data_IF_869061306362
#
_entry.id   IF_869061306362
#
_cell.length_a   1.000
_cell.length_b   1.000
_cell.length_c   1.000
_cell.angle_alpha   90.00
_cell.angle_beta   90.00
_cell.angle_gamma   90.00
#
_symmetry.space_group_name_H-M   'P 1'
#
loop_
_entity.id
_entity.type
_entity.pdbx_description
1 polymer ?
#
# COMPACT_ATOMS: atom_id res chain seq x y z
N UNK A 1 18.16 -21.48 -6.41
CA UNK A 1 17.46 -19.76 -7.25
C UNK A 1 17.33 -20.20 -8.63
N UNK A 2 16.20 -20.03 -9.03
CA UNK A 2 15.57 -19.84 -10.76
C UNK A 2 16.72 -18.99 -11.59
N UNK A 3 17.13 -19.39 -12.67
CA UNK A 3 17.58 -18.74 -13.44
C UNK A 3 17.15 -17.25 -13.80
N UNK A 4 17.52 -16.54 -13.73
CA UNK A 4 17.41 -14.86 -14.60
C UNK A 4 16.48 -14.56 -15.62
N UNK A 5 15.73 -14.18 -15.65
CA UNK A 5 14.76 -14.40 -17.03
C UNK A 5 14.18 -15.52 -17.09
N UNK A 6 14.31 -16.65 -16.24
CA UNK A 6 13.53 -17.46 -16.54
C UNK A 6 12.05 -17.39 -16.32
N UNK A 7 10.89 -17.88 -16.45
CA UNK A 7 9.33 -18.31 -15.86
C UNK A 7 9.24 -18.96 -14.52
N UNK A 8 10.18 -19.48 -13.91
CA UNK A 8 10.15 -19.42 -12.53
C UNK A 8 10.98 -18.45 -11.57
N UNK A 9 11.51 -17.77 -12.54
CA UNK A 9 12.17 -16.58 -11.70
C UNK A 9 11.49 -15.22 -11.31
N UNK A 10 10.86 -15.16 -12.72
CA UNK A 10 9.32 -14.05 -12.67
C UNK A 10 8.46 -14.24 -11.87
N UNK A 11 8.27 -15.59 -11.16
CA UNK A 11 7.16 -15.85 -10.70
C UNK A 11 7.38 -15.79 -8.87
N UNK A 12 9.16 -16.10 -8.67
CA UNK A 12 9.47 -15.49 -7.49
C UNK A 12 9.21 -13.86 -7.47
N UNK A 13 9.81 -13.40 -8.42
CA UNK A 13 9.46 -11.99 -8.23
C UNK A 13 8.96 -11.77 -8.02
N UNK A 14 7.41 -11.82 -8.70
CA UNK A 14 6.19 -11.13 -8.69
C UNK A 14 5.79 -11.38 -7.15
N UNK A 15 5.69 -12.48 -6.71
CA UNK A 15 5.48 -13.24 -5.31
C UNK A 15 6.29 -12.49 -4.16
N UNK A 16 7.44 -11.33 -4.39
CA UNK A 16 8.02 -10.88 -3.55
C UNK A 16 7.25 -9.44 -3.88
N UNK A 17 7.65 -8.83 -5.50
CA UNK A 17 7.11 -7.41 -5.17
C UNK A 17 5.26 -7.79 -4.73
N UNK A 18 4.77 -8.24 -4.58
CA UNK A 18 3.22 -8.68 -4.17
C UNK A 18 3.40 -8.36 -2.88
N UNK A 19 4.29 -9.12 -2.15
CA UNK A 19 4.74 -9.40 -0.53
C UNK A 19 4.84 -7.66 -0.15
N UNK A 20 5.79 -7.09 -1.17
CA UNK A 20 6.45 -5.62 -0.76
C UNK A 20 5.15 -4.64 -1.00
N UNK A 21 4.25 -4.77 -2.35
CA UNK A 21 2.88 -4.16 -2.48
C UNK A 21 2.13 -3.96 -1.04
N UNK A 22 1.53 -5.43 -0.46
CA UNK A 22 1.10 -5.21 1.01
C UNK A 22 1.83 -5.14 2.03
N UNK A 23 2.86 -4.79 2.14
CA UNK A 23 3.62 -4.11 2.72
C UNK A 23 3.53 -2.58 3.12
N UNK A 24 3.61 -2.02 1.76
CA UNK A 24 3.32 -0.47 1.68
C UNK A 24 2.13 -0.47 2.01
N UNK A 25 0.86 -0.93 1.83
CA UNK A 25 -0.69 -0.42 2.01
C UNK A 25 -0.51 -0.82 3.24
N UNK A 26 0.18 -1.52 3.93
CA UNK A 26 -0.19 -1.86 5.59
C UNK A 26 0.62 -0.43 6.53
N UNK A 27 1.52 -0.07 5.74
CA UNK A 27 2.51 1.30 6.57
C UNK A 27 1.26 2.48 6.01
N UNK A 28 0.70 2.60 4.78
CA UNK A 28 0.41 3.61 4.84
C UNK A 28 -1.50 3.80 6.03
N UNK A 29 -2.06 2.41 5.78
CA UNK A 29 -2.93 2.22 6.87
C UNK A 29 -2.51 2.59 8.38
N UNK A 30 -1.23 1.92 8.52
CA UNK A 30 -0.98 2.25 10.07
C UNK A 30 -0.36 3.53 10.02
N UNK A 31 0.01 4.08 8.98
CA UNK A 31 -0.04 5.90 9.08
C UNK A 31 -1.30 6.74 9.43
N UNK A 32 -2.22 6.44 8.69
CA UNK A 32 -3.46 7.06 8.59
C UNK A 32 -3.97 6.92 9.86
N UNK A 33 -4.25 5.28 10.01
CA UNK A 33 -4.36 5.22 12.14
C UNK A 33 -3.84 6.05 12.91
N UNK A 34 -2.35 6.38 12.71
CA UNK A 34 -1.41 6.53 13.68
C UNK A 34 -1.58 8.25 13.89
N UNK A 35 -2.60 9.20 13.01
CA UNK A 35 -1.83 10.47 12.84
C UNK A 35 -3.63 10.77 13.21
N UNK A 36 -4.62 9.86 12.50
CA UNK A 36 -5.95 10.66 12.87
C UNK A 36 -6.85 10.32 14.47
N UNK A 37 -6.05 9.76 15.52
CA UNK A 37 -5.88 9.82 16.88
C UNK A 37 -4.76 11.43 17.50
N UNK A 38 -4.18 11.42 16.58
CA UNK A 38 -3.72 13.17 17.01
C UNK A 38 -4.58 14.10 17.06
N UNK A 39 -4.31 14.30 15.71
CA UNK A 39 -5.61 15.45 15.05
C UNK A 39 -7.19 15.47 15.80
N UNK A 40 -7.67 14.30 16.38
CA UNK A 40 -9.10 14.30 17.46
C UNK A 40 -8.90 14.63 18.29
N UNK A 41 -6.97 14.99 18.93
CA UNK A 41 -7.04 15.28 20.44
C UNK A 41 -7.19 16.89 20.17
N UNK A 42 -6.95 17.64 18.87
CA UNK A 42 -6.69 18.91 18.66
C UNK A 42 -7.74 19.91 19.26
N UNK A 43 -7.87 20.18 20.13
CA UNK A 43 -9.01 21.57 20.39
C UNK A 43 -9.16 22.17 19.20
N UNK A 44 -8.34 22.55 18.21
CA UNK A 44 -9.04 23.19 16.69
C UNK A 44 -8.24 22.10 15.43
N UNK A 45 -9.21 20.88 15.95
CA UNK A 45 -9.00 19.69 14.99
C UNK A 45 -9.02 19.91 13.39
N UNK A 46 -9.79 20.55 13.09
CA UNK A 46 -10.10 21.16 11.85
C UNK A 46 -9.05 22.09 11.12
N UNK A 47 -8.25 22.69 11.81
CA UNK A 47 -7.17 23.24 11.21
C UNK A 47 -5.98 22.54 10.46
N UNK A 48 -5.79 21.35 10.21
CA UNK A 48 -4.97 20.66 9.79
C UNK A 48 -5.49 19.90 8.89
N UNK A 49 -6.15 20.60 8.10
CA UNK A 49 -6.90 20.13 6.70
C UNK A 49 -6.44 19.33 5.98
N UNK A 50 -4.91 19.47 5.27
CA UNK A 50 -4.01 18.79 4.51
C UNK A 50 -3.98 17.67 5.03
N UNK A 51 -3.48 17.52 6.55
CA UNK A 51 -3.21 16.19 7.17
C UNK A 51 -4.36 15.80 7.40
N UNK A 52 -5.50 15.86 7.58
CA UNK A 52 -7.02 14.98 7.40
C UNK A 52 -7.39 14.14 6.11
N UNK A 53 -6.91 14.84 5.34
CA UNK A 53 -7.57 14.63 3.72
C UNK A 53 -6.15 13.77 3.29
N UNK A 54 -5.22 14.04 3.62
CA UNK A 54 -4.13 12.85 3.51
C UNK A 54 -4.20 11.55 4.73
N UNK A 55 -4.70 11.77 5.55
CA UNK A 55 -5.09 10.22 5.97
C UNK A 55 -6.05 9.64 5.21
N UNK A 56 -6.83 10.23 4.50
CA UNK A 56 -8.14 10.06 3.76
C UNK A 56 -7.81 9.29 1.92
N UNK A 57 -6.83 10.02 2.17
CA UNK A 57 -6.08 9.36 0.86
C UNK A 57 -4.77 8.42 1.50
N UNK A 58 -4.24 8.21 2.08
CA UNK A 58 -3.24 7.07 2.60
C UNK A 58 -4.55 5.69 2.82
N UNK A 59 -5.61 6.28 2.75
CA UNK A 59 -6.73 4.93 3.32
C UNK A 59 -7.19 4.65 1.84
N UNK A 60 -7.44 5.12 1.49
CA UNK A 60 -7.54 4.75 -0.58
C UNK A 60 -6.84 4.49 -1.72
N UNK A 61 -5.31 4.93 -1.25
CA UNK A 61 -4.46 4.24 -1.87
C UNK A 61 -3.80 3.10 -1.08
N UNK A 62 -4.18 2.62 -0.30
CA UNK A 62 -3.25 1.47 0.56
C UNK A 62 -5.01 0.39 -0.36
N UNK A 63 -5.82 0.49 -0.12
CA UNK A 63 -7.41 -0.20 -0.79
C UNK A 63 -7.04 -0.62 -1.94
N UNK A 64 -6.45 0.38 -3.01
CA UNK A 64 -6.08 0.73 -4.52
C UNK A 64 -4.94 -0.14 -4.42
N UNK A 65 -3.90 -0.38 -3.76
CA UNK A 65 -3.09 -1.02 -4.19
C UNK A 65 -3.22 -2.66 -3.73
N UNK A 66 -4.00 -2.87 -2.56
CA UNK A 66 -4.52 -4.01 -2.00
C UNK A 66 -5.63 -5.05 -3.03
N UNK A 67 -6.23 -3.91 -4.15
CA UNK A 67 -7.48 -4.60 -4.90
C UNK A 67 -6.72 -5.07 -6.35
N UNK A 68 -6.00 -3.93 -6.89
CA UNK A 68 -5.44 -3.29 -8.29
C UNK A 68 -4.47 -4.19 -8.58
N UNK A 69 -3.38 -3.42 -8.46
CA UNK A 69 -1.79 -3.48 -8.06
C UNK A 69 -1.21 -4.60 -7.76
N UNK A 70 -1.80 -5.30 -6.37
CA UNK A 70 -1.19 -6.93 -6.52
C UNK A 70 -2.09 -7.60 -7.43
N UNK A 71 -3.34 -7.97 -8.23
CA UNK A 71 -3.57 -8.20 -8.93
C UNK A 71 -2.76 -8.59 -10.13
N UNK A 72 -2.74 -6.69 -10.74
CA UNK A 72 -1.97 -6.62 -12.33
C UNK A 72 -0.38 -7.35 -11.67
N UNK A 73 0.22 -7.12 -10.53
CA UNK A 73 1.85 -8.28 -10.65
C UNK A 73 1.21 -9.31 -10.93
N UNK A 74 0.39 -9.71 -10.73
CA UNK A 74 0.27 -11.30 -10.61
C UNK A 74 -0.01 -11.94 -12.11
N UNK A 75 -0.85 -10.93 -12.80
CA UNK A 75 -1.75 -11.35 -14.15
C UNK A 75 -0.34 -11.10 -14.87
N UNK A 76 0.63 -10.17 -14.87
CA UNK A 76 1.93 -9.95 -15.58
C UNK A 76 2.66 -11.07 -15.84
N UNK A 77 2.64 -11.56 -14.41
CA UNK A 77 3.67 -12.45 -14.14
C UNK A 77 3.28 -13.80 -14.62
N UNK A 78 2.14 -13.98 -14.95
CA UNK A 78 1.27 -15.38 -15.78
C UNK A 78 1.53 -15.31 -17.05
N UNK A 79 2.15 -14.33 -17.81
CA UNK A 79 2.28 -14.12 -19.53
C UNK A 79 4.00 -14.47 -20.20
#
# INVERSE_FOLDING_TARGET
MPLPGSAAFRLDQAEQDCRDLEAISNLLRKTAGAITPIIQRLTYGTLPLAVRESCIMLEALAEEIERDDVATVQEAAAL
#
